data_IF_159812028359
#
_entry.id   IF_159812028359
#
_cell.length_a   1.000
_cell.length_b   1.000
_cell.length_c   1.000
_cell.angle_alpha   90.00
_cell.angle_beta   90.00
_cell.angle_gamma   90.00
#
_symmetry.space_group_name_H-M   'P 1'
#
loop_
_entity.id
_entity.type
_entity.pdbx_description
1 polymer ?
#
# COMPACT_ATOMS: atom_id res chain seq x y z
N UNK A 1 2.59 -7.32 1.63
CA UNK A 1 4.16 -7.09 1.44
C UNK A 1 4.67 -6.75 2.80
N UNK A 2 4.58 -6.15 4.02
CA UNK A 2 5.41 -6.07 4.91
C UNK A 2 5.99 -7.14 5.42
N UNK A 3 5.16 -8.65 5.17
CA UNK A 3 5.97 -9.75 6.22
C UNK A 3 6.74 -10.50 5.26
N UNK A 4 6.46 -10.37 4.12
CA UNK A 4 7.27 -10.92 2.72
C UNK A 4 8.91 -10.05 2.85
N UNK A 5 8.69 -8.96 3.30
CA UNK A 5 10.02 -8.01 3.55
C UNK A 5 10.79 -8.76 4.77
N UNK A 6 9.86 -8.66 5.52
CA UNK A 6 10.68 -9.23 6.74
C UNK A 6 11.25 -10.70 6.65
N UNK A 7 10.45 -11.79 5.73
CA UNK A 7 11.11 -12.97 5.86
C UNK A 7 12.48 -13.08 4.77
N UNK A 8 12.56 -11.63 3.91
CA UNK A 8 13.41 -11.83 3.17
C UNK A 8 14.74 -11.14 3.91
N UNK A 9 14.45 -10.47 4.69
CA UNK A 9 15.63 -10.00 5.22
C UNK A 9 16.14 -10.62 6.10
N UNK A 10 15.27 -11.95 7.27
CA UNK A 10 15.64 -12.54 7.32
C UNK A 10 16.34 -13.86 7.17
N UNK A 11 16.23 -13.68 5.53
CA UNK A 11 17.17 -14.85 4.72
C UNK A 11 18.16 -13.91 4.06
N UNK A 12 18.81 -12.56 4.82
CA UNK A 12 19.90 -11.95 3.99
C UNK A 12 19.40 -11.36 2.39
N UNK A 13 18.24 -11.22 2.13
CA UNK A 13 17.99 -9.91 0.87
C UNK A 13 17.31 -8.99 1.41
N UNK A 14 18.38 -8.10 1.35
CA UNK A 14 17.85 -6.15 1.64
C UNK A 14 16.43 -5.72 0.72
N UNK A 15 15.32 -5.49 1.61
CA UNK A 15 14.17 -4.87 1.20
C UNK A 15 14.04 -3.55 1.64
N UNK A 16 13.61 -2.16 0.86
CA UNK A 16 12.74 -0.90 0.92
C UNK A 16 11.30 -1.45 0.98
N UNK A 17 10.13 -1.11 1.89
CA UNK A 17 8.91 -0.84 0.84
C UNK A 17 8.79 0.81 0.78
N UNK A 18 8.34 0.75 -0.41
CA UNK A 18 7.92 2.11 -0.83
C UNK A 18 6.09 2.13 -0.55
N UNK A 19 5.36 3.44 0.07
CA UNK A 19 3.79 3.15 0.11
C UNK A 19 3.39 4.27 1.07
N UNK A 20 2.21 4.58 0.98
CA UNK A 20 1.31 5.94 1.65
C UNK A 20 0.51 5.37 2.60
N UNK A 21 0.51 4.37 2.95
CA UNK A 21 -0.15 3.61 4.36
C UNK A 21 0.99 3.76 5.43
N UNK A 22 1.06 4.54 5.93
CA UNK A 22 2.11 5.08 7.00
C UNK A 22 2.12 4.33 8.22
N UNK A 23 0.59 4.52 8.96
CA UNK A 23 0.66 3.32 10.00
C UNK A 23 0.40 2.18 9.71
N UNK A 24 -0.17 1.43 8.74
CA UNK A 24 -0.24 0.08 8.85
C UNK A 24 0.79 -0.69 8.35
N UNK A 25 1.79 0.60 7.73
CA UNK A 25 3.22 -0.38 7.12
C UNK A 25 4.57 0.02 8.56
N UNK A 26 4.36 0.65 9.50
CA UNK A 26 4.53 1.42 10.44
C UNK A 26 4.48 0.14 11.93
N UNK A 27 3.39 -0.02 11.76
CA UNK A 27 2.47 -1.08 12.88
C UNK A 27 3.25 -2.56 12.03
N UNK A 28 3.30 -2.78 10.94
CA UNK A 28 3.53 -3.96 10.54
C UNK A 28 5.07 -4.03 10.37
N UNK A 29 5.76 -3.05 11.19
CA UNK A 29 7.45 -3.20 11.51
C UNK A 29 8.32 -3.79 10.87
N UNK A 30 8.44 -2.73 9.69
CA UNK A 30 9.02 -3.62 7.91
C UNK A 30 10.24 -3.10 8.51
N UNK A 31 11.33 -3.48 7.90
CA UNK A 31 12.88 -3.22 7.56
C UNK A 31 13.31 -1.79 7.54
N UNK A 32 12.65 -1.58 6.41
CA UNK A 32 12.99 -0.06 5.61
C UNK A 32 11.73 0.54 4.94
N UNK A 33 11.35 1.68 5.33
CA UNK A 33 10.30 2.37 4.75
C UNK A 33 10.50 3.85 4.19
N UNK A 34 10.03 3.91 3.25
CA UNK A 34 10.14 5.16 2.58
C UNK A 34 8.47 5.63 2.44
N UNK A 35 7.53 6.57 2.84
CA UNK A 35 6.33 7.22 3.27
C UNK A 35 6.22 8.22 2.37
N UNK A 36 5.37 8.26 1.32
CA UNK A 36 4.89 9.14 0.09
C UNK A 36 3.41 9.53 0.78
N UNK A 37 3.53 11.08 1.25
CA UNK A 37 1.68 10.87 1.71
C UNK A 37 0.35 11.29 0.54
N UNK A 38 0.71 10.49 -0.31
CA UNK A 38 0.05 10.36 -1.67
C UNK A 38 -1.64 9.37 -1.70
N UNK A 39 -2.41 9.68 -2.22
CA UNK A 39 -3.38 8.46 -2.67
C UNK A 39 -3.06 7.15 -2.78
N UNK A 40 -3.42 6.45 -1.81
CA UNK A 40 -3.43 5.28 -1.99
C UNK A 40 -2.94 4.52 -3.97
N UNK A 41 -2.00 3.86 -3.84
CA UNK A 41 -1.66 2.92 -5.59
C UNK A 41 -0.58 4.10 -5.93
N UNK A 42 -0.16 5.04 -5.56
CA UNK A 42 0.78 6.30 -5.84
C UNK A 42 2.07 6.25 -5.08
N UNK A 43 2.26 5.64 -4.58
CA UNK A 43 3.99 5.45 -4.00
C UNK A 43 5.19 6.14 -4.47
N UNK A 44 4.94 5.83 -5.91
CA UNK A 44 6.29 6.16 -5.97
C UNK A 44 5.89 7.40 -7.04
N UNK A 45 5.57 8.50 -6.83
CA UNK A 45 5.04 10.23 -7.06
C UNK A 45 3.73 9.76 -7.91
N UNK A 46 3.49 11.46 -8.47
CA UNK A 46 2.33 11.31 -9.44
C UNK A 46 2.52 10.43 -10.58
N UNK A 47 1.53 10.13 -11.44
CA UNK A 47 1.34 9.92 -12.77
C UNK A 47 2.23 10.96 -14.12
N UNK A 48 2.83 10.22 -14.75
CA UNK A 48 3.69 11.11 -15.40
C UNK A 48 4.44 12.25 -14.81
N UNK A 49 4.82 12.32 -13.33
CA UNK A 49 5.82 12.88 -13.44
C UNK A 49 7.60 12.63 -12.87
N UNK A 50 8.27 12.34 -13.98
CA UNK A 50 8.54 11.28 -14.27
C UNK A 50 10.48 12.15 -13.18
N UNK A 51 10.49 12.83 -12.96
CA UNK A 51 11.35 14.02 -11.79
C UNK A 51 10.89 13.35 -10.71
N UNK A 52 9.69 13.48 -10.10
CA UNK A 52 9.33 13.89 -9.09
C UNK A 52 9.60 11.68 -8.60
N UNK A 53 9.16 10.71 -9.84
CA UNK A 53 9.10 9.18 -9.57
C UNK A 53 10.73 9.07 -9.12
N UNK A 54 11.66 9.36 -9.96
CA UNK A 54 13.05 9.49 -9.89
C UNK A 54 13.57 9.77 -8.69
N UNK A 55 13.15 10.74 -7.98
CA UNK A 55 14.19 11.51 -6.62
C UNK A 55 13.32 10.71 -5.76
N UNK A 56 12.00 9.74 -5.48
CA UNK A 56 11.49 9.06 -4.63
C UNK A 56 11.93 7.65 -4.64
N UNK A 57 12.58 7.08 -5.84
CA UNK A 57 13.40 5.72 -6.20
C UNK A 57 14.56 5.97 -5.63
N UNK A 58 15.63 7.54 -5.79
CA UNK A 58 16.84 7.41 -5.17
C UNK A 58 16.77 7.61 -3.90
N UNK A 59 15.56 8.27 -3.25
CA UNK A 59 15.38 7.84 -1.68
C UNK A 59 15.32 6.49 -1.79
N UNK A 60 14.65 5.94 -2.04
CA UNK A 60 14.32 4.11 -1.59
C UNK A 60 15.72 3.62 -1.72
N UNK A 61 16.27 3.58 -2.81
CA UNK A 61 17.80 3.22 -2.75
C UNK A 61 18.74 3.80 -1.60
N UNK A 62 18.82 5.10 -1.46
CA UNK A 62 19.58 5.61 -0.27
C UNK A 62 19.37 5.45 0.77
N UNK A 63 18.04 4.96 1.32
CA UNK A 63 17.41 4.36 2.67
C UNK A 63 17.75 2.87 2.42
N UNK A 64 17.76 2.18 1.63
CA UNK A 64 18.42 0.82 1.12
C UNK A 64 19.98 0.57 1.87
N UNK A 65 20.72 1.11 0.91
CA UNK A 65 22.37 1.13 1.55
C UNK A 65 22.65 2.56 3.05
N UNK A 66 21.94 3.01 3.26
CA UNK A 66 22.47 4.19 4.62
C UNK A 66 21.58 3.37 6.08
N UNK A 67 20.59 2.43 5.69
CA UNK A 67 19.57 2.20 6.93
C UNK A 67 20.76 1.52 7.21
N UNK A 68 20.96 2.21 9.34
CA UNK A 68 21.55 0.86 10.04
C UNK A 68 21.22 0.32 11.54
N UNK A 69 19.86 0.25 11.02
CA UNK A 69 18.93 -0.73 11.89
C UNK A 69 17.56 -0.70 11.00
N UNK A 70 16.79 -1.64 11.59
CA UNK A 70 15.48 -2.18 11.16
C UNK A 70 14.32 -1.07 11.73
N UNK A 71 13.27 -1.12 10.65
CA UNK A 71 12.38 0.04 11.21
C UNK A 71 12.41 1.39 11.27
N UNK A 72 13.55 1.76 9.98
CA UNK A 72 13.43 3.10 9.72
C UNK A 72 12.58 3.60 8.98
N UNK A 73 11.99 4.66 9.11
CA UNK A 73 10.72 5.69 8.10
C UNK A 73 11.46 6.40 7.32
N UNK A 74 11.55 7.07 6.49
CA UNK A 74 11.73 8.26 5.71
C UNK A 74 10.48 8.77 4.63
N UNK A 75 9.95 10.14 5.01
CA UNK A 75 9.49 11.00 4.36
C UNK A 75 9.63 11.47 3.22
N UNK A 76 9.17 11.19 1.79
CA UNK A 76 9.56 11.96 0.86
C UNK A 76 8.92 13.80 1.30
N UNK A 77 9.62 14.72 0.29
CA UNK A 77 9.15 15.67 0.82
C UNK A 77 7.89 16.60 -0.54
N UNK A 78 7.87 15.85 -1.03
CA UNK A 78 6.58 16.31 -2.02
C UNK A 78 4.89 15.93 -1.81
N UNK A 79 4.02 17.07 -2.27
CA UNK A 79 2.73 17.48 -1.94
C UNK A 79 1.73 16.72 -3.11
N UNK A 80 0.98 16.10 -2.73
CA UNK A 80 -0.59 16.10 -4.20
C UNK A 80 -1.33 17.17 -4.33
N UNK A 81 -1.93 16.92 -5.30
CA UNK A 81 -2.25 18.26 -5.50
C UNK A 81 -3.45 19.39 -4.48
N UNK A 82 -3.97 18.25 -3.89
CA UNK A 82 -4.98 18.48 -2.54
C UNK A 82 -5.09 17.78 -1.80
N UNK A 83 -5.96 17.81 -0.64
CA UNK A 83 -6.04 16.59 0.18
C UNK A 83 -7.45 15.47 0.24
N UNK A 84 -8.61 16.67 -1.20
CA UNK A 84 -9.68 15.77 -0.95
C UNK A 84 -9.87 14.66 -1.07
N UNK A 85 -8.61 13.60 -1.89
CA UNK A 85 -8.64 12.39 -2.04
C UNK A 85 -9.00 11.35 -0.55
N UNK A 86 -8.45 12.12 0.90
CA UNK A 86 -8.26 11.99 1.81
C UNK A 86 -9.69 11.48 2.36
N UNK A 87 -11.09 12.39 1.84
CA UNK A 87 -12.27 12.40 2.18
C UNK A 87 -13.49 11.36 1.34
N UNK A 88 -12.75 11.12 0.08
CA UNK A 88 -13.30 10.14 -0.93
C UNK A 88 -12.84 8.77 -1.20
N UNK A 89 -11.70 8.96 -0.40
CA UNK A 89 -10.94 7.24 -0.78
C UNK A 89 -12.07 6.56 0.54
N UNK A 90 -12.36 5.21 -0.10
CA UNK A 90 -13.49 4.50 0.70
C UNK A 90 -14.65 5.08 1.45
N UNK A 91 -14.79 5.95 1.20
CA UNK A 91 -16.11 6.60 1.28
C UNK A 91 -16.94 5.90 1.85
N UNK A 92 -17.98 5.99 2.39
CA UNK A 92 -19.05 4.76 2.96
C UNK A 92 -20.43 6.31 3.62
N UNK A 93 -20.90 6.47 2.87
CA UNK A 93 -22.05 8.03 3.15
C UNK A 93 -23.63 7.16 3.04
N UNK A 94 -24.78 7.74 3.16
CA UNK A 94 -25.87 7.78 2.89
C UNK A 94 -26.12 7.27 1.51
N UNK A 95 -25.49 8.29 0.33
CA UNK A 95 -25.66 8.31 -0.72
C UNK A 95 -25.22 6.74 -1.44
N UNK A 96 -24.08 6.29 -1.07
CA UNK A 96 -23.75 5.11 -1.44
C UNK A 96 -24.10 3.74 -0.58
N UNK A 97 -24.62 3.38 0.56
CA UNK A 97 -24.27 2.93 1.62
C UNK A 97 -25.48 1.23 1.21
N UNK A 98 -26.44 1.84 0.56
CA UNK A 98 -27.15 0.53 0.13
C UNK A 98 -26.81 0.13 -1.36
N UNK A 99 -26.17 0.60 -2.12
CA UNK A 99 -25.73 0.26 -3.21
C UNK A 99 -24.34 -0.71 -2.58
N UNK A 100 -23.92 -0.72 -1.58
CA UNK A 100 -22.17 -0.85 -1.72
C UNK A 100 -22.43 -2.32 -0.98
N UNK A 101 -23.93 -2.34 0.00
CA UNK A 101 -24.45 -3.51 0.72
C UNK A 101 -25.15 -4.76 -0.09
N UNK A 102 -25.69 -4.16 -1.46
CA UNK A 102 -26.07 -5.14 -2.11
C UNK A 102 -25.21 -5.98 -3.37
N UNK A 103 -24.06 -5.30 -3.52
CA UNK A 103 -23.04 -5.34 -4.46
C UNK A 103 -21.89 -6.62 -3.49
N UNK A 104 -21.75 -6.28 -2.22
CA UNK A 104 -21.28 -7.21 -0.82
C UNK A 104 -22.15 -8.34 -0.74
N UNK A 105 -23.04 -8.49 -0.83
CA UNK A 105 -24.38 -9.65 -0.80
C UNK A 105 -23.86 -10.37 -1.99
N UNK A 106 -24.08 -10.21 -3.18
CA UNK A 106 -23.93 -10.27 -4.38
C UNK A 106 -22.39 -11.26 -4.65
N UNK A 107 -21.41 -10.17 -4.07
CA UNK A 107 -19.99 -10.85 -4.25
C UNK A 107 -19.82 -11.79 -3.28
N UNK A 108 -20.52 -12.00 -1.93
CA UNK A 108 -20.41 -13.15 -0.80
C UNK A 108 -21.61 -14.40 -1.62
N UNK A 109 -22.43 -14.14 -2.41
CA UNK A 109 -22.87 -15.71 -3.68
C UNK A 109 -21.92 -16.00 -4.19
N UNK A 110 -21.44 -14.89 -5.25
CA UNK A 110 -20.69 -15.22 -5.86
C UNK A 110 -19.37 -16.54 -5.52
N UNK A 111 -18.62 -15.87 -4.16
CA UNK A 111 -17.78 -16.47 -3.73
C UNK A 111 -18.21 -18.08 -3.25
N UNK A 112 -19.30 -18.40 -2.79
CA UNK A 112 -20.11 -19.32 -1.63
C UNK A 112 -20.16 -20.18 -3.30
N UNK A 113 -20.38 -19.66 -4.34
CA UNK A 113 -20.84 -20.71 -5.66
C UNK A 113 -19.29 -21.05 -5.75
N UNK A 114 -18.41 -20.17 -6.06
CA UNK A 114 -16.81 -20.34 -6.91
C UNK A 114 -16.07 -21.92 -5.89
N UNK A 115 -16.81 -21.73 -4.30
CA UNK A 115 -16.15 -22.11 -3.33
C UNK A 115 -16.92 -24.01 -3.46
N UNK A 116 -17.93 -24.10 -3.68
CA UNK A 116 -18.37 -25.44 -3.90
C UNK A 116 -18.37 -26.06 -5.37
N UNK A 117 -18.40 -25.48 -6.51
CA UNK A 117 -17.41 -25.68 -7.41
C UNK A 117 -16.01 -26.58 -7.66
N UNK A 118 -15.42 -25.98 -6.40
CA UNK A 118 -13.94 -26.03 -6.52
C UNK A 118 -14.25 -27.54 -6.02
N UNK A 119 -15.19 -27.41 -4.67
CA UNK A 119 -15.17 -29.11 -4.04
C UNK A 119 -16.27 -30.14 -4.24
N UNK A 120 -16.36 -29.78 -5.71
CA UNK A 120 -17.40 -30.49 -6.62
C UNK A 120 -15.99 -31.46 -7.61
N UNK A 121 -14.92 -30.61 -7.38
CA UNK A 121 -14.23 -30.97 -8.98
C UNK A 121 -12.99 -31.86 -8.40
N UNK A 122 -12.72 -32.55 -7.05
CA UNK A 122 -11.79 -33.44 -6.61
C UNK A 122 -12.90 -34.67 -6.48
#
# INVERSE_FOLDING_TARGET
MSLTARHLEENGLPTVIMGSAKDIVEECGVPRFVFTDFPLGNPCGKPWDREMQRAIVETALTLLERAWMPRITVQTPFIWENDDWRTEFMKVDETNREALAREGERRRQLQALGKQQKEGRD
#
